data_IF_438970061471
#
_entry.id   IF_438970061471
#
_cell.length_a   1.000
_cell.length_b   1.000
_cell.length_c   1.000
_cell.angle_alpha   90.00
_cell.angle_beta   90.00
_cell.angle_gamma   90.00
#
_symmetry.space_group_name_H-M   'P 1'
#
loop_
_entity.id
_entity.type
_entity.pdbx_description
1 polymer ?
#
# COMPACT_ATOMS: atom_id res chain seq x y z
N UNK A 1 15.99 5.23 -23.08
CA UNK A 1 17.27 4.30 -22.43
C UNK A 1 16.58 3.17 -22.15
N UNK A 2 17.62 1.97 -21.85
CA UNK A 2 17.50 0.83 -21.31
C UNK A 2 18.22 0.00 -21.06
N UNK A 3 17.74 -1.11 -21.25
CA UNK A 3 18.51 -2.64 -20.38
C UNK A 3 20.26 -2.37 -21.23
N UNK A 4 20.58 -2.13 -21.80
CA UNK A 4 21.83 -1.92 -22.08
C UNK A 4 22.56 -0.74 -21.71
N UNK A 5 22.22 -0.23 -20.69
CA UNK A 5 22.52 1.34 -20.32
C UNK A 5 22.97 1.32 -18.54
N UNK A 6 23.28 -0.24 -18.03
CA UNK A 6 23.87 -0.80 -17.19
C UNK A 6 23.45 -2.19 -17.17
N UNK A 7 23.13 -3.07 -15.66
CA UNK A 7 22.72 -4.05 -15.20
C UNK A 7 23.00 -4.18 -13.83
N UNK A 8 21.96 -5.40 -13.98
CA UNK A 8 21.43 -5.97 -12.58
C UNK A 8 22.63 -6.70 -11.66
N UNK A 9 23.02 -6.75 -10.96
CA UNK A 9 24.15 -7.00 -10.13
C UNK A 9 24.01 -8.39 -9.10
N UNK A 10 23.30 -7.57 -8.00
CA UNK A 10 23.16 -8.31 -6.88
C UNK A 10 21.31 -8.21 -6.10
N UNK A 11 21.13 -9.50 -5.74
CA UNK A 11 19.73 -9.51 -5.25
C UNK A 11 20.13 -9.89 -3.28
N UNK A 12 19.34 -9.22 -2.43
CA UNK A 12 19.19 -9.41 -1.35
C UNK A 12 17.65 -9.55 -0.73
N UNK A 13 17.23 -10.22 0.20
CA UNK A 13 16.19 -10.45 0.88
C UNK A 13 16.67 -10.10 2.48
N UNK A 14 16.79 -8.34 2.15
CA UNK A 14 17.00 -7.71 3.86
C UNK A 14 15.93 -7.47 4.78
N UNK A 15 14.70 -7.89 4.82
CA UNK A 15 13.59 -8.53 5.89
C UNK A 15 13.31 -9.53 5.26
N UNK A 16 13.31 -10.25 6.17
CA UNK A 16 12.75 -11.88 5.74
C UNK A 16 12.36 -12.68 7.14
N UNK A 17 10.72 -12.42 6.91
CA UNK A 17 9.86 -13.29 7.86
C UNK A 17 9.35 -14.12 7.63
N UNK A 18 9.50 -15.13 6.79
CA UNK A 18 9.75 -16.12 5.97
C UNK A 18 9.13 -16.18 4.21
N UNK A 19 8.63 -17.36 4.28
CA UNK A 19 8.60 -17.46 2.58
C UNK A 19 7.63 -16.29 2.25
N UNK A 20 8.00 -15.87 0.85
CA UNK A 20 7.66 -14.88 0.18
C UNK A 20 5.92 -15.12 -0.13
N UNK A 21 5.45 -16.70 -0.62
CA UNK A 21 4.22 -16.69 -1.32
C UNK A 21 2.91 -16.68 -0.10
N UNK A 22 3.86 -16.34 1.14
CA UNK A 22 3.48 -16.10 2.28
C UNK A 22 3.15 -14.87 3.28
N UNK A 23 3.55 -13.95 2.74
CA UNK A 23 4.02 -12.38 3.14
C UNK A 23 4.01 -10.96 1.97
N UNK A 24 3.81 -10.53 2.20
CA UNK A 24 3.45 -9.33 1.16
C UNK A 24 5.08 -8.62 1.46
N UNK A 25 4.84 -8.82 0.09
CA UNK A 25 7.17 -8.90 -0.54
C UNK A 25 7.04 -7.15 -1.45
N UNK A 26 7.65 -6.49 -0.91
CA UNK A 26 7.64 -5.36 -1.06
C UNK A 26 9.34 -5.76 -2.02
N UNK A 27 9.44 -5.00 -3.23
CA UNK A 27 10.99 -4.89 -3.81
C UNK A 27 11.59 -3.76 -3.84
N UNK A 28 12.30 -3.38 -3.53
CA UNK A 28 13.53 -2.48 -3.63
C UNK A 28 14.44 -2.43 -5.03
N UNK A 29 14.91 -1.41 -5.82
CA UNK A 29 15.67 -1.66 -7.25
C UNK A 29 15.95 0.23 -7.01
N UNK A 30 16.70 0.16 -7.45
CA UNK A 30 17.33 2.01 -7.73
C UNK A 30 17.47 2.20 -9.26
N UNK A 31 17.44 3.22 -9.81
CA UNK A 31 17.87 3.87 -11.25
C UNK A 31 19.06 4.89 -10.71
N UNK A 32 19.49 5.23 -12.23
CA UNK A 32 20.80 6.57 -12.17
C UNK A 32 21.48 6.10 -10.91
N UNK A 33 21.37 5.52 -10.64
CA UNK A 33 23.04 5.17 -9.38
C UNK A 33 23.80 4.04 -10.28
N UNK A 34 25.63 5.24 -10.38
CA UNK A 34 26.65 4.01 -10.62
C UNK A 34 26.87 2.75 -9.82
N UNK A 35 27.67 2.34 -10.22
CA UNK A 35 28.54 0.84 -9.58
C UNK A 35 28.79 1.53 -8.18
N UNK A 36 29.64 2.40 -8.23
CA UNK A 36 30.13 3.70 -7.26
C UNK A 36 29.30 3.91 -6.34
N UNK A 37 27.78 3.79 -6.46
CA UNK A 37 26.86 4.30 -5.53
C UNK A 37 26.24 3.26 -4.82
N UNK A 38 26.87 2.18 -5.09
CA UNK A 38 25.97 1.05 -4.16
C UNK A 38 25.81 1.29 -2.82
N UNK A 39 27.10 1.65 -1.76
CA UNK A 39 26.97 1.58 -0.62
C UNK A 39 25.53 3.05 -0.24
N UNK A 40 25.47 4.21 -0.90
CA UNK A 40 24.78 5.02 -1.11
C UNK A 40 23.21 4.58 -1.14
N UNK A 41 23.34 4.26 -1.85
CA UNK A 41 21.48 3.73 -2.34
C UNK A 41 21.36 2.26 -1.31
N UNK A 42 22.14 1.44 -0.82
CA UNK A 42 21.77 0.82 0.13
C UNK A 42 21.46 1.86 1.64
N UNK A 43 22.19 2.73 1.80
CA UNK A 43 21.55 3.36 2.75
C UNK A 43 20.20 4.20 2.70
N UNK A 44 19.54 4.65 1.46
CA UNK A 44 18.79 4.98 0.92
C UNK A 44 17.41 4.15 0.81
N UNK A 45 17.93 2.67 0.74
CA UNK A 45 16.79 1.81 0.85
C UNK A 45 16.54 1.05 2.55
N UNK A 46 17.83 1.41 3.44
CA UNK A 46 17.36 1.09 4.54
C UNK A 46 16.89 3.01 5.25
N UNK A 47 16.98 3.96 4.84
CA UNK A 47 16.05 4.62 5.22
C UNK A 47 14.66 4.36 4.83
N UNK A 48 14.38 4.30 3.92
CA UNK A 48 12.81 3.39 3.55
C UNK A 48 12.33 2.40 4.54
N UNK A 49 13.13 1.60 4.45
CA UNK A 49 12.67 0.14 5.57
C UNK A 49 12.32 1.06 6.72
N UNK A 50 13.34 1.53 7.52
CA UNK A 50 13.84 1.93 8.57
C UNK A 50 11.98 2.80 9.03
N UNK A 51 11.90 3.78 7.59
CA UNK A 51 10.80 4.93 7.60
C UNK A 51 9.49 4.03 7.90
N UNK A 52 9.77 2.41 7.19
CA UNK A 52 8.15 2.02 6.81
C UNK A 52 7.84 1.38 8.27
N UNK A 53 8.95 1.05 8.82
CA UNK A 53 8.78 0.02 10.36
C UNK A 53 8.42 1.52 11.05
N UNK A 54 8.44 2.97 11.21
CA UNK A 54 7.56 3.66 11.57
C UNK A 54 6.31 4.22 11.63
N UNK A 55 5.70 3.88 10.23
CA UNK A 55 4.60 4.10 9.77
C UNK A 55 3.27 3.28 9.78
N UNK A 56 2.38 3.22 10.69
CA UNK A 56 1.06 2.38 10.83
C UNK A 56 0.54 2.29 9.20
N UNK A 57 0.12 1.38 8.72
CA UNK A 57 -0.09 0.20 9.56
C UNK A 57 0.84 -0.61 9.02
N UNK A 58 2.23 -0.22 8.70
CA UNK A 58 3.45 -0.87 8.07
C UNK A 58 3.78 -1.15 9.30
N UNK A 59 4.30 -0.47 10.54
CA UNK A 59 4.49 -1.11 12.00
C UNK A 59 4.18 -2.33 12.29
N UNK A 60 2.39 -1.72 12.41
CA UNK A 60 1.69 -3.18 13.34
C UNK A 60 1.65 -4.78 12.28
N UNK A 61 2.06 -4.54 11.21
CA UNK A 61 2.13 -5.48 10.22
C UNK A 61 2.97 -5.98 9.60
N UNK A 62 4.57 -5.23 10.41
CA UNK A 62 5.72 -5.39 10.17
C UNK A 62 6.63 -6.85 10.11
N UNK A 63 5.76 -7.66 10.88
CA UNK A 63 6.10 -9.21 10.73
C UNK A 63 5.20 -10.21 9.71
N UNK A 64 4.53 -9.07 8.92
CA UNK A 64 4.30 -10.00 7.73
C UNK A 64 5.22 -9.79 6.60
N UNK A 65 5.82 -8.67 6.45
CA UNK A 65 6.23 -8.20 5.33
C UNK A 65 7.17 -8.97 4.95
N UNK A 66 7.88 -8.66 3.90
CA UNK A 66 9.32 -9.38 3.29
C UNK A 66 9.83 -7.86 2.53
N UNK A 67 10.71 -7.75 2.24
CA UNK A 67 11.48 -6.85 1.58
C UNK A 67 12.75 -7.54 0.63
N UNK A 68 12.62 -7.04 -0.41
CA UNK A 68 14.34 -7.66 -1.12
C UNK A 68 14.44 -6.48 -1.64
N UNK A 69 16.03 -6.53 -1.63
CA UNK A 69 16.87 -5.21 -2.83
C UNK A 69 17.55 -5.88 -3.85
N UNK A 70 17.57 -5.11 -5.16
CA UNK A 70 18.01 -5.32 -6.11
C UNK A 70 19.11 -4.43 -6.31
N UNK A 71 20.05 -4.83 -6.84
CA UNK A 71 20.99 -3.28 -6.71
C UNK A 71 21.79 -3.58 -8.30
N UNK A 72 21.04 -2.25 -9.22
CA UNK A 72 20.91 -2.51 -10.33
C UNK A 72 21.90 -0.99 -10.50
N UNK A 73 22.77 -0.79 -11.19
CA UNK A 73 23.81 0.08 -11.86
C UNK A 73 23.03 0.28 -13.34
N UNK A 74 23.29 1.83 -12.99
CA UNK A 74 23.14 2.66 -14.29
C UNK A 74 24.65 3.43 -15.09
N UNK A 75 24.60 3.62 -16.29
CA UNK A 75 25.54 4.27 -16.78
C UNK A 75 26.03 5.58 -16.55
N UNK A 76 25.18 6.41 -16.62
CA UNK A 76 25.11 7.68 -15.78
C UNK A 76 24.02 8.06 -14.37
N UNK A 77 24.80 9.23 -13.62
CA UNK A 77 23.94 9.56 -12.75
C UNK A 77 22.58 10.49 -12.82
N UNK A 78 21.55 9.95 -12.57
CA UNK A 78 20.80 10.93 -12.51
C UNK A 78 19.07 10.40 -13.29
N UNK A 79 18.60 11.18 -13.72
CA UNK A 79 17.36 10.89 -14.61
C UNK A 79 16.93 11.68 -15.99
N UNK A 80 16.42 11.40 -16.51
CA UNK A 80 16.01 12.76 -17.34
C UNK A 80 15.07 13.80 -16.76
N UNK A 81 15.07 14.83 -17.34
CA UNK A 81 14.42 16.38 -17.59
C UNK A 81 14.34 17.08 -18.15
N UNK A 82 13.29 16.79 -19.04
CA UNK A 82 12.70 17.19 -20.53
C UNK A 82 12.82 18.68 -19.95
N UNK A 83 13.02 19.41 -21.34
CA UNK A 83 12.91 20.96 -21.28
C UNK A 83 11.39 21.25 -21.00
N UNK A 84 10.75 20.90 -22.14
CA UNK A 84 9.36 21.59 -21.71
C UNK A 84 8.23 20.23 -21.18
N UNK A 85 7.47 20.58 -20.28
CA UNK A 85 6.60 19.67 -19.09
C UNK A 85 5.68 20.04 -19.29
N UNK A 86 4.59 20.02 -19.86
CA UNK A 86 3.30 21.15 -19.60
C UNK A 86 3.28 22.47 -20.13
N UNK A 87 1.93 22.78 -19.08
CA UNK A 87 2.05 24.67 -19.30
C UNK A 87 2.69 25.36 -18.01
N UNK A 88 3.89 24.16 -17.27
CA UNK A 88 4.30 24.94 -16.02
C UNK A 88 5.52 25.49 -16.53
N UNK A 89 5.90 26.69 -15.41
CA UNK A 89 6.53 27.98 -15.91
C UNK A 89 7.99 27.85 -15.51
N UNK A 90 8.10 26.44 -15.75
CA UNK A 90 9.24 24.98 -14.75
C UNK A 90 9.91 24.49 -15.18
N UNK A 91 10.08 24.75 -16.87
CA UNK A 91 10.98 23.59 -17.42
C UNK A 91 12.01 22.54 -16.70
N UNK A 92 12.30 21.92 -17.64
CA UNK A 92 13.32 20.83 -16.53
C UNK A 92 14.52 21.49 -17.66
N UNK A 93 16.05 20.96 -17.29
CA UNK A 93 16.97 21.03 -17.59
C UNK A 93 17.52 20.51 -19.23
N UNK A 94 16.63 20.58 -19.51
CA UNK A 94 16.64 19.62 -20.60
C UNK A 94 18.07 18.39 -20.58
N UNK A 95 18.37 17.75 -19.51
CA UNK A 95 19.63 16.73 -19.53
C UNK A 95 18.48 15.22 -19.81
N UNK A 96 19.04 14.48 -20.33
CA UNK A 96 19.10 13.16 -21.15
C UNK A 96 20.16 12.38 -20.06
N UNK A 97 19.83 11.09 -19.57
CA UNK A 97 20.90 10.38 -18.58
C UNK A 97 20.51 8.77 -18.72
N UNK A 98 21.65 8.28 -19.56
CA UNK A 98 21.74 6.81 -19.82
C UNK A 98 22.10 6.29 -18.76
N UNK A 99 20.62 5.51 -18.00
CA UNK A 99 19.60 4.87 -17.06
C UNK A 99 19.26 3.41 -17.21
N UNK A 100 19.23 2.89 -16.54
CA UNK A 100 18.78 1.16 -17.03
C UNK A 100 17.19 1.45 -16.71
N UNK A 101 16.82 1.82 -16.38
CA UNK A 101 15.11 1.73 -16.69
C UNK A 101 14.72 3.12 -16.92
N UNK A 102 15.49 4.20 -17.59
CA UNK A 102 14.82 5.17 -18.27
C UNK A 102 14.15 6.07 -17.18
N UNK A 103 14.55 6.28 -16.12
CA UNK A 103 13.87 7.03 -15.29
C UNK A 103 13.67 8.32 -15.98
N UNK A 104 12.30 8.84 -16.09
CA UNK A 104 11.93 10.48 -16.64
C UNK A 104 11.10 11.47 -15.71
N UNK A 105 11.24 12.80 -15.78
CA UNK A 105 10.55 13.53 -14.99
C UNK A 105 9.82 13.99 -16.10
N UNK A 106 8.26 14.36 -15.64
CA UNK A 106 7.30 14.45 -16.52
C UNK A 106 6.76 13.66 -17.32
N UNK A 107 6.51 12.52 -16.79
CA UNK A 107 6.07 11.08 -17.02
C UNK A 107 4.77 10.97 -17.85
N UNK A 108 3.91 11.99 -17.08
CA UNK A 108 1.99 12.40 -17.84
C UNK A 108 2.03 13.87 -19.17
N UNK A 109 3.20 14.14 -19.38
CA UNK A 109 3.51 15.45 -20.03
C UNK A 109 3.06 16.70 -19.74
N UNK A 110 2.46 16.59 -18.39
CA UNK A 110 1.63 18.08 -17.44
C UNK A 110 2.07 18.51 -16.00
N UNK A 111 3.51 17.51 -15.34
CA UNK A 111 3.92 17.93 -14.55
C UNK A 111 5.24 17.24 -14.27
N UNK A 112 5.99 18.41 -13.86
CA UNK A 112 7.36 18.04 -14.10
C UNK A 112 7.71 16.65 -12.59
N UNK A 113 6.95 17.03 -11.39
CA UNK A 113 6.78 16.18 -10.32
C UNK A 113 6.86 14.59 -10.94
N UNK A 114 5.99 14.20 -11.65
CA UNK A 114 5.71 12.71 -12.18
C UNK A 114 6.53 12.40 -12.28
N UNK A 115 7.25 10.95 -11.73
CA UNK A 115 8.27 10.65 -11.52
C UNK A 115 7.98 9.11 -12.53
N UNK A 116 8.30 8.72 -13.80
CA UNK A 116 8.37 7.31 -14.18
C UNK A 116 9.32 6.88 -14.43
N UNK A 117 9.35 5.80 -15.05
CA UNK A 117 10.11 4.69 -15.47
C UNK A 117 9.70 3.63 -16.82
N UNK A 118 10.63 2.96 -17.55
CA UNK A 118 10.12 1.91 -18.16
C UNK A 118 9.73 0.81 -17.31
N UNK A 119 8.34 0.67 -17.26
CA UNK A 119 7.54 0.00 -16.43
C UNK A 119 7.60 -1.24 -16.52
N UNK A 120 7.75 -1.82 -17.91
CA UNK A 120 7.72 -3.14 -18.06
C UNK A 120 9.10 -3.65 -18.05
N UNK A 121 10.27 -3.12 -18.33
CA UNK A 121 11.67 -3.19 -18.08
C UNK A 121 11.45 -4.08 -16.52
N UNK A 122 11.26 -2.68 -15.46
CA UNK A 122 11.26 -2.74 -13.78
C UNK A 122 10.63 -4.64 -14.03
N UNK A 123 9.13 -4.34 -14.37
CA UNK A 123 8.53 -5.88 -14.03
C UNK A 123 9.32 -7.25 -14.45
N UNK A 124 10.19 -7.24 -15.49
CA UNK A 124 10.64 -8.36 -16.15
C UNK A 124 11.57 -8.78 -15.59
N UNK A 125 12.84 -6.59 -15.35
CA UNK A 125 13.75 -7.53 -14.40
C UNK A 125 13.46 -7.82 -12.40
N UNK A 126 12.52 -7.62 -12.32
CA UNK A 126 12.15 -8.01 -10.84
C UNK A 126 11.33 -9.71 -10.80
N UNK A 127 10.78 -9.67 -11.67
CA UNK A 127 9.95 -11.06 -12.00
C UNK A 127 11.32 -12.30 -12.41
N UNK A 128 12.55 -11.81 -12.79
CA UNK A 128 13.64 -12.67 -13.32
C UNK A 128 14.19 -13.14 -11.58
N UNK A 129 14.32 -12.28 -10.96
CA UNK A 129 15.00 -12.03 -9.62
C UNK A 129 14.07 -12.36 -8.57
N UNK A 130 12.51 -12.41 -8.64
CA UNK A 130 11.82 -12.47 -7.43
C UNK A 130 10.45 -12.96 -7.81
N UNK A 131 10.40 -14.38 -7.50
CA UNK A 131 9.65 -15.25 -7.98
C UNK A 131 8.31 -14.92 -7.72
N UNK A 132 8.10 -14.18 -6.04
CA UNK A 132 6.77 -13.93 -5.60
C UNK A 132 6.65 -12.13 -5.20
N UNK A 133 6.06 -11.30 -5.58
CA UNK A 133 5.65 -9.75 -5.02
C UNK A 133 4.42 -9.38 -5.11
N UNK A 134 4.28 -7.80 -4.78
CA UNK A 134 3.40 -7.16 -4.14
C UNK A 134 3.74 -5.69 -4.66
N UNK A 135 4.20 -5.36 -4.53
CA UNK A 135 4.93 -4.10 -4.70
C UNK A 135 6.46 -3.80 -5.23
N UNK A 136 6.55 -2.88 -5.92
CA UNK A 136 7.76 -2.64 -6.26
C UNK A 136 8.40 -0.62 -6.11
N UNK A 137 9.29 -0.76 -5.67
CA UNK A 137 9.58 0.95 -5.01
C UNK A 137 10.97 0.66 -6.42
N UNK A 138 11.14 1.86 -7.13
CA UNK A 138 12.00 1.85 -7.78
C UNK A 138 12.71 3.03 -7.17
N UNK A 139 13.56 3.49 -6.10
CA UNK A 139 14.83 4.91 -6.04
C UNK A 139 15.20 5.42 -6.96
N UNK A 140 15.31 6.73 -7.56
CA UNK A 140 15.67 7.33 -8.71
C UNK A 140 16.41 8.35 -7.84
N UNK A 141 17.95 8.29 -8.25
CA UNK A 141 18.93 8.84 -8.02
C UNK A 141 18.96 10.61 -8.35
N UNK A 142 18.14 11.25 -8.22
CA UNK A 142 18.15 12.44 -8.35
C UNK A 142 17.25 13.20 -6.55
N UNK A 143 17.66 14.39 -6.57
CA UNK A 143 17.10 15.15 -5.04
C UNK A 143 16.13 16.13 -5.57
N UNK A 144 15.71 16.60 -6.56
CA UNK A 144 14.31 17.23 -7.09
C UNK A 144 12.98 17.00 -6.37
N UNK A 145 11.93 16.93 -5.86
CA UNK A 145 10.76 16.13 -5.30
C UNK A 145 10.45 16.10 -6.76
N UNK A 146 9.71 14.48 -6.59
CA UNK A 146 8.80 13.48 -7.56
C UNK A 146 8.42 12.29 -7.28
N UNK A 147 7.31 12.20 -7.80
CA UNK A 147 6.97 10.54 -7.29
C UNK A 147 5.88 10.02 -8.27
N UNK A 148 5.79 8.82 -8.59
CA UNK A 148 4.42 8.66 -8.78
C UNK A 148 4.29 6.77 -9.04
N UNK A 149 3.46 6.68 -8.76
CA UNK A 149 2.88 5.20 -8.88
C UNK A 149 1.96 4.89 -10.08
N UNK A 150 2.48 3.64 -10.75
CA UNK A 150 1.88 3.11 -12.60
C UNK A 150 1.65 1.61 -12.23
N UNK A 151 0.50 1.18 -12.38
CA UNK A 151 0.30 -0.43 -11.79
C UNK A 151 0.96 -0.41 -10.15
N UNK A 152 1.62 -1.51 -10.67
CA UNK A 152 2.28 -2.08 -9.03
C UNK A 152 4.20 -1.33 -9.03
N UNK A 153 4.35 -0.75 -9.57
CA UNK A 153 5.73 0.30 -9.80
C UNK A 153 5.80 1.85 -9.01
N UNK A 154 6.52 2.04 -7.81
CA UNK A 154 6.51 3.26 -7.33
C UNK A 154 7.97 4.06 -8.01
N UNK A 155 7.92 4.91 -8.41
CA UNK A 155 8.92 5.62 -9.00
C UNK A 155 9.40 6.85 -8.06
N UNK A 156 10.29 7.17 -7.13
CA UNK A 156 10.52 8.20 -6.21
C UNK A 156 11.89 8.64 -5.93
N UNK A 157 12.22 9.93 -5.63
CA UNK A 157 12.90 10.63 -5.81
C UNK A 157 14.13 10.65 -4.43
N UNK A 158 14.99 10.85 -4.08
CA UNK A 158 15.89 11.14 -3.30
C UNK A 158 15.63 12.32 -2.48
N UNK A 159 14.82 12.66 -1.71
CA UNK A 159 14.12 13.85 -0.78
C UNK A 159 14.03 13.94 0.36
N UNK A 160 14.20 14.70 1.25
CA UNK A 160 14.29 14.32 2.49
C UNK A 160 13.10 13.79 3.13
N UNK A 161 11.74 13.96 2.53
CA UNK A 161 10.47 13.22 2.92
C UNK A 161 10.39 11.99 2.63
N UNK A 162 11.27 11.08 1.86
CA UNK A 162 11.95 9.74 0.86
C UNK A 162 10.51 8.95 1.74
N UNK A 163 10.58 8.48 2.88
CA UNK A 163 9.92 7.40 3.61
C UNK A 163 8.45 8.03 3.18
N UNK A 164 8.07 8.64 3.58
CA UNK A 164 7.16 9.71 2.90
C UNK A 164 6.42 9.60 2.01
N UNK A 165 6.82 10.10 1.25
CA UNK A 165 7.02 9.91 -0.35
C UNK A 165 6.91 8.36 -0.65
N UNK A 166 7.85 7.27 -0.33
CA UNK A 166 7.80 6.04 -0.08
C UNK A 166 6.25 5.10 0.09
N UNK A 167 5.92 5.73 1.16
CA UNK A 167 4.91 5.59 2.13
C UNK A 167 3.27 5.67 1.36
N UNK A 168 3.09 7.14 0.92
CA UNK A 168 2.29 7.31 0.26
C UNK A 168 1.84 6.44 -1.56
N UNK A 169 3.15 6.29 -2.26
CA UNK A 169 3.17 5.56 -3.07
C UNK A 169 2.36 4.48 -2.94
N UNK A 170 3.19 3.30 -1.92
CA UNK A 170 2.44 2.56 -1.51
C UNK A 170 1.05 2.43 -1.35
N UNK A 171 0.50 3.29 -0.41
CA UNK A 171 -1.11 3.44 -0.26
C UNK A 171 -1.83 3.09 -1.81
N UNK A 172 -1.23 3.70 -2.92
CA UNK A 172 -1.63 3.39 -4.58
C UNK A 172 -1.44 2.24 -4.80
N UNK A 173 -0.46 1.76 -4.77
CA UNK A 173 -0.45 0.18 -4.49
C UNK A 173 -1.20 -0.39 -3.99
N UNK A 174 -2.19 -0.63 -2.84
CA UNK A 174 -2.97 -1.02 -1.65
C UNK A 174 -4.34 -0.55 -2.19
N UNK A 175 -4.17 0.24 -3.33
CA UNK A 175 -5.55 0.41 -3.44
C UNK A 175 -6.36 1.68 -2.69
N UNK A 176 -5.13 2.77 -2.29
CA UNK A 176 -6.13 4.12 -2.04
C UNK A 176 -5.80 5.34 -3.01
N UNK A 177 -6.88 5.93 -3.17
CA UNK A 177 -6.75 7.32 -3.94
C UNK A 177 -6.14 8.26 -3.45
N UNK A 178 -5.54 9.29 -4.02
CA UNK A 178 -5.09 10.73 -3.54
C UNK A 178 -6.09 11.36 -2.86
N UNK A 179 -6.20 12.09 -1.64
CA UNK A 179 -7.08 12.74 -0.66
C UNK A 179 -6.92 14.36 -0.81
N UNK A 180 -5.68 14.44 -1.66
CA UNK A 180 -5.52 15.92 -2.00
C UNK A 180 -6.32 16.59 -3.23
N UNK A 181 -6.87 17.84 -3.05
CA UNK A 181 -7.55 18.71 -3.89
C UNK A 181 -7.02 19.80 -4.71
N UNK A 182 -6.02 20.05 -5.21
CA UNK A 182 -5.18 20.34 -6.33
C UNK A 182 -4.46 19.34 -7.60
N UNK A 183 -4.36 20.40 -8.37
CA UNK A 183 -3.29 20.35 -9.99
C UNK A 183 -4.53 19.11 -10.29
N UNK A 184 -6.07 19.52 -10.26
CA UNK A 184 -7.22 19.20 -11.32
C UNK A 184 -8.23 19.97 -11.64
N UNK A 185 -9.35 19.67 -11.59
CA UNK A 185 -10.19 20.53 -12.09
C UNK A 185 -10.96 20.76 -10.79
N UNK A 186 -11.80 22.06 -10.44
CA UNK A 186 -12.46 22.81 -10.00
C UNK A 186 -13.28 21.31 -8.97
N UNK A 187 -14.25 21.10 -9.86
CA UNK A 187 -15.04 19.96 -9.32
C UNK A 187 -14.89 18.55 -9.97
N UNK A 188 -15.13 17.45 -9.31
CA UNK A 188 -15.13 16.22 -9.83
C UNK A 188 -16.26 15.97 -10.82
N UNK A 189 -15.38 15.51 -11.83
CA UNK A 189 -16.35 15.85 -13.19
C UNK A 189 -16.95 14.37 -13.30
N UNK A 190 -16.75 12.80 -13.13
CA UNK A 190 -17.26 11.64 -13.44
C UNK A 190 -18.82 11.39 -12.91
N UNK A 191 -18.72 11.91 -11.96
CA UNK A 191 -20.59 12.11 -11.52
C UNK A 191 -20.41 9.97 -10.91
N UNK A 192 -19.53 9.21 -11.16
CA UNK A 192 -19.67 7.83 -10.51
C UNK A 192 -18.72 7.93 -9.14
N UNK A 193 -18.93 7.31 -8.32
CA UNK A 193 -18.47 6.50 -7.32
C UNK A 193 -17.52 6.19 -7.38
N UNK A 194 -16.15 6.68 -6.78
CA UNK A 194 -14.69 6.03 -6.88
C UNK A 194 -14.62 4.60 -6.28
N UNK A 195 -14.01 3.90 -6.83
CA UNK A 195 -13.76 2.63 -6.15
C UNK A 195 -12.83 2.68 -5.36
N UNK A 196 -11.88 3.18 -4.77
CA UNK A 196 -11.23 3.50 -3.81
C UNK A 196 -11.95 3.84 -2.52
N UNK A 197 -11.60 2.86 -1.30
CA UNK A 197 -11.79 3.10 0.28
C UNK A 197 -11.99 4.20 0.64
N UNK A 198 -11.06 5.25 0.30
CA UNK A 198 -10.53 6.32 1.48
C UNK A 198 -11.39 7.53 0.72
N UNK A 199 -12.36 7.64 -0.51
CA UNK A 199 -12.75 8.49 -1.04
C UNK A 199 -14.27 8.50 -1.71
N UNK A 200 -14.90 9.43 -1.66
CA UNK A 200 -16.44 8.90 -1.83
C UNK A 200 -17.10 10.57 -2.59
N UNK A 201 -18.18 10.06 -3.09
CA UNK A 201 -19.08 11.16 -3.80
C UNK A 201 -20.42 11.44 -2.96
N UNK A 202 -20.81 9.93 -2.22
CA UNK A 202 -21.77 9.84 -1.38
C UNK A 202 -21.63 10.90 -0.09
N UNK A 203 -23.21 11.53 0.42
CA UNK A 203 -23.36 12.29 1.40
C UNK A 203 -23.94 11.98 2.39
N UNK A 204 -25.06 10.79 2.07
CA UNK A 204 -25.92 9.83 2.71
C UNK A 204 -24.80 9.22 3.96
N UNK A 205 -24.82 9.87 5.36
CA UNK A 205 -23.92 9.01 6.49
C UNK A 205 -23.94 7.57 6.23
N UNK A 206 -25.28 7.14 6.11
CA UNK A 206 -25.72 6.00 6.22
C UNK A 206 -24.90 4.55 5.08
N UNK A 207 -24.35 5.11 4.12
CA UNK A 207 -24.17 4.72 2.69
C UNK A 207 -22.58 5.22 2.40
N UNK A 208 -21.83 5.68 3.55
CA UNK A 208 -20.64 6.04 3.70
C UNK A 208 -19.55 4.53 3.73
N UNK A 209 -18.71 4.59 2.66
CA UNK A 209 -17.68 3.67 3.02
C UNK A 209 -17.72 3.32 4.00
N UNK A 210 -16.57 4.41 4.87
CA UNK A 210 -16.33 4.08 6.80
C UNK A 210 -17.21 4.64 7.30
N UNK A 211 -18.88 4.14 7.13
CA UNK A 211 -19.44 4.43 8.04
C UNK A 211 -19.45 4.25 9.53
N UNK A 212 -18.87 2.92 9.62
CA UNK A 212 -17.98 2.31 10.83
C UNK A 212 -17.54 2.56 11.44
N UNK A 213 -16.53 3.65 10.78
CA UNK A 213 -15.37 4.63 11.58
C UNK A 213 -15.82 5.52 12.59
N UNK A 214 -17.37 6.16 12.54
CA UNK A 214 -17.92 7.34 12.39
C UNK A 214 -18.41 7.05 13.93
N UNK A 215 -17.83 7.94 14.62
CA UNK A 215 -18.33 7.43 16.09
C UNK A 215 -19.89 7.74 16.68
N UNK A 216 -20.35 6.74 17.02
CA UNK A 216 -21.71 6.11 17.50
C UNK A 216 -22.67 8.11 17.94
N UNK A 217 -21.81 9.35 18.38
CA UNK A 217 -22.56 10.41 19.45
C UNK A 217 -22.56 11.38 18.45
N UNK A 218 -21.80 11.88 17.61
CA UNK A 218 -21.48 12.87 17.65
C UNK A 218 -22.79 13.68 16.80
N UNK A 219 -23.46 14.21 16.98
CA UNK A 219 -25.43 14.92 16.69
C UNK A 219 -25.18 14.98 15.37
N UNK A 220 -23.95 15.80 14.49
CA UNK A 220 -23.80 15.81 13.55
C UNK A 220 -22.66 15.70 12.90
N UNK A 221 -22.41 14.90 11.35
CA UNK A 221 -21.72 14.12 10.99
C UNK A 221 -20.06 15.55 10.92
N UNK A 222 -18.99 15.26 11.20
CA UNK A 222 -17.94 15.98 11.50
C UNK A 222 -17.53 16.41 9.61
N UNK A 223 -17.51 17.87 9.29
CA UNK A 223 -17.72 17.57 7.90
C UNK A 223 -16.67 19.16 7.30
N UNK A 224 -15.96 19.07 6.44
CA UNK A 224 -15.13 20.32 5.61
C UNK A 224 -16.38 20.56 4.17
N UNK A 225 -16.40 21.63 3.93
CA UNK A 225 -17.25 22.33 3.10
C UNK A 225 -16.29 22.99 2.12
N UNK A 226 -16.05 22.57 1.21
CA UNK A 226 -15.56 23.60 -0.26
C UNK A 226 -15.84 24.76 -0.35
N UNK A 227 -15.15 25.39 -0.62
CA UNK A 227 -15.60 27.10 -1.06
C UNK A 227 -16.71 26.50 -2.05
N UNK A 228 -17.41 28.30 -1.96
CA UNK A 228 -18.44 28.31 -2.74
C UNK A 228 -18.60 28.07 -4.03
N UNK A 229 -17.78 28.61 -4.16
CA UNK A 229 -17.50 28.92 -5.95
C UNK A 229 -16.42 27.43 -6.56
N UNK A 230 -16.26 26.71 -5.75
CA UNK A 230 -15.46 25.67 -6.12
C UNK A 230 -14.50 25.65 -6.70
N UNK A 231 -13.92 27.22 -6.79
CA UNK A 231 -12.56 27.38 -7.41
C UNK A 231 -11.14 27.39 -7.16
N UNK A 232 -11.46 27.32 -5.56
CA UNK A 232 -10.21 27.30 -4.94
C UNK A 232 -9.48 25.81 -3.90
N UNK A 233 -8.54 25.21 -3.89
CA UNK A 233 -8.05 24.09 -3.08
C UNK A 233 -8.19 24.72 -1.31
N UNK A 234 -8.57 23.39 -0.43
CA UNK A 234 -8.78 23.91 0.80
C UNK A 234 -7.13 23.30 1.47
N UNK A 235 -6.39 23.38 0.36
CA UNK A 235 -4.75 23.13 1.53
C UNK A 235 -4.57 24.06 2.02
N UNK A 236 -3.76 23.79 3.42
CA UNK A 236 -3.68 24.76 4.20
C UNK A 236 -4.80 25.30 5.07
N UNK A 237 -6.19 24.91 5.00
CA UNK A 237 -6.88 25.38 6.00
C UNK A 237 -6.86 24.28 6.96
N UNK A 238 -6.73 24.54 8.21
CA UNK A 238 -6.85 24.32 9.37
C UNK A 238 -8.33 23.25 10.06
N UNK A 239 -8.07 21.94 10.29
CA UNK A 239 -8.78 21.07 10.99
C UNK A 239 -9.61 22.45 12.08
N UNK A 240 -11.13 22.49 12.30
CA UNK A 240 -12.18 22.66 13.08
C UNK A 240 -12.05 21.28 14.41
N UNK A 241 -11.86 20.35 13.71
CA UNK A 241 -12.06 18.98 14.89
C UNK A 241 -10.65 18.41 14.79
N UNK A 242 -10.47 17.51 15.98
CA UNK A 242 -8.83 17.34 16.56
C UNK A 242 -8.88 16.14 15.23
N UNK A 243 -7.02 15.42 14.94
CA UNK A 243 -6.84 14.79 14.57
C UNK A 243 -7.24 13.68 14.63
N UNK A 244 -7.48 12.80 13.76
CA UNK A 244 -8.12 11.69 13.78
C UNK A 244 -9.92 11.77 13.83
N UNK A 245 -10.40 12.65 13.65
CA UNK A 245 -11.89 12.87 13.22
C UNK A 245 -12.54 12.29 12.55
N UNK A 246 -12.68 11.45 12.04
CA UNK A 246 -13.49 10.58 10.96
C UNK A 246 -14.61 11.34 10.43
N UNK A 247 -14.84 11.59 9.57
CA UNK A 247 -15.93 12.53 9.28
C UNK A 247 -16.38 12.54 7.62
N UNK A 248 -16.76 13.56 6.92
CA UNK A 248 -16.60 14.11 5.72
C UNK A 248 -15.95 15.34 4.92
N UNK A 249 -14.97 15.30 4.81
CA UNK A 249 -14.26 16.53 4.39
C UNK A 249 -14.28 16.76 2.75
N UNK A 250 -14.89 17.54 2.29
CA UNK A 250 -14.89 18.06 1.24
C UNK A 250 -13.37 18.03 0.08
N UNK A 251 -13.06 17.80 -1.26
CA UNK A 251 -12.03 18.02 -1.72
C UNK A 251 -11.27 16.58 -1.72
N UNK A 252 -10.72 15.99 -2.26
CA UNK A 252 -10.15 14.68 -3.05
C UNK A 252 -9.84 14.66 -4.31
N UNK A 253 -9.26 13.44 -4.92
CA UNK A 253 -9.21 13.41 -6.37
C UNK A 253 -8.95 13.75 -7.17
N UNK A 254 -7.35 15.30 -6.91
CA UNK A 254 -7.33 16.48 -7.09
C UNK A 254 -8.37 17.64 -7.61
N UNK A 255 -9.94 17.42 -7.08
CA UNK A 255 -10.67 18.01 -7.67
C UNK A 255 -11.42 19.10 -5.55
N UNK A 256 -11.72 20.13 -6.17
CA UNK A 256 -11.99 21.13 -5.03
C UNK A 256 -13.19 20.59 -4.22
N UNK A 257 -14.11 20.30 -5.22
CA UNK A 257 -15.38 19.74 -4.98
C UNK A 257 -15.55 18.55 -5.32
N UNK A 258 -17.00 18.33 -4.64
CA UNK A 258 -17.86 17.20 -5.30
C UNK A 258 -17.32 15.26 -5.05
N UNK A 259 -16.28 15.97 -4.14
CA UNK A 259 -15.98 14.40 -4.05
C UNK A 259 -15.28 14.97 -2.22
N UNK A 260 -15.08 13.88 -1.31
CA UNK A 260 -14.86 13.74 0.09
C UNK A 260 -13.60 13.08 0.48
N UNK A 261 -12.97 12.80 1.41
CA UNK A 261 -12.23 12.00 2.40
C UNK A 261 -12.92 12.08 3.34
N UNK A 262 -12.30 10.47 4.11
CA UNK A 262 -12.98 10.66 5.56
C UNK A 262 -12.22 11.07 6.85
N UNK A 263 -11.01 12.09 6.72
CA UNK A 263 -10.26 12.56 7.55
C UNK A 263 -10.15 14.16 6.83
N UNK A 264 -9.73 14.78 8.01
CA UNK A 264 -9.17 16.65 7.51
C UNK A 264 -7.58 16.30 7.11
N UNK A 265 -6.85 15.08 7.21
CA UNK A 265 -5.72 15.11 6.65
C UNK A 265 -4.99 13.56 6.90
N UNK A 266 -4.33 13.35 6.20
CA UNK A 266 -3.57 12.20 5.88
C UNK A 266 -2.64 12.17 5.22
N UNK A 267 -1.83 10.79 5.07
CA UNK A 267 -0.70 10.66 4.27
C UNK A 267 -0.97 10.59 2.69
N UNK A 268 -2.02 10.16 2.65
CA UNK A 268 -2.59 10.29 0.81
C UNK A 268 -3.16 11.66 0.73
N UNK A 269 -2.51 12.72 1.30
CA UNK A 269 -3.27 14.06 0.90
C UNK A 269 -1.46 14.88 1.69
N UNK A 270 -0.96 14.48 2.19
CA UNK A 270 -0.38 16.03 2.89
C UNK A 270 1.21 14.22 3.50
N UNK A 271 2.13 14.72 2.53
CA UNK A 271 3.77 13.88 2.92
C UNK A 271 4.86 15.13 3.68
N UNK A 272 4.23 16.24 3.77
CA UNK A 272 5.32 16.99 4.36
C UNK A 272 4.16 17.99 5.22
N UNK A 273 4.44 18.41 6.28
CA UNK A 273 4.81 17.71 7.01
C UNK A 273 4.13 16.13 7.57
N UNK A 274 5.57 15.18 7.85
CA UNK A 274 4.82 14.29 8.10
C UNK A 274 3.49 13.64 8.85
N UNK A 275 2.31 13.28 7.84
CA UNK A 275 1.25 12.62 8.21
C UNK A 275 0.74 11.48 8.21
N UNK A 276 0.24 11.02 9.43
CA UNK A 276 0.01 9.74 9.59
C UNK A 276 -1.12 9.28 8.51
N UNK A 277 -1.40 8.22 8.13
CA UNK A 277 -2.82 7.45 7.36
C UNK A 277 -4.01 7.69 8.27
N UNK A 278 -4.65 8.42 7.62
CA UNK A 278 -5.80 8.35 8.33
C UNK A 278 -6.71 6.83 8.62
N UNK A 279 -7.86 6.79 9.84
CA UNK A 279 -7.81 5.43 10.18
C UNK A 279 -8.89 4.20 9.04
N UNK A 280 -9.83 5.16 8.05
CA UNK A 280 -10.10 4.37 6.69
C UNK A 280 -8.84 3.76 5.77
N UNK A 281 -8.02 4.75 5.67
CA UNK A 281 -6.47 3.92 5.01
C UNK A 281 -5.84 3.02 5.52
N UNK A 282 -5.77 2.77 7.27
CA UNK A 282 -5.37 2.05 7.57
C UNK A 282 -5.85 0.69 7.52
N UNK A 283 -7.13 0.98 7.65
CA UNK A 283 -8.19 -0.10 7.66
C UNK A 283 -8.09 -0.73 6.32
N UNK A 284 -7.91 -0.35 5.08
CA UNK A 284 -7.54 -0.42 4.16
C UNK A 284 -6.55 -1.41 3.76
N UNK A 285 -5.51 -0.26 3.97
CA UNK A 285 -4.02 -1.60 4.14
C UNK A 285 -3.92 -2.68 4.41
N UNK A 286 -4.41 -2.30 6.20
CA UNK A 286 -4.49 -3.84 6.39
C UNK A 286 -5.12 -4.81 6.07
N UNK A 287 -6.25 -4.15 5.41
CA UNK A 287 -7.12 -5.54 4.66
C UNK A 287 -6.28 -6.29 3.30
N UNK A 288 -5.79 -5.22 2.69
CA UNK A 288 -4.92 -5.67 1.18
C UNK A 288 -3.74 -6.48 1.66
N UNK A 289 -3.20 -6.01 2.88
CA UNK A 289 -1.75 -7.01 3.28
C UNK A 289 -2.07 -8.31 4.05
N UNK A 290 -3.45 -8.19 4.37
CA UNK A 290 -3.73 -9.15 5.00
C UNK A 290 -4.32 -10.17 3.72
N UNK A 291 -4.98 -10.04 2.77
CA UNK A 291 -4.99 -11.12 1.74
C UNK A 291 -4.37 -11.88 1.42
N UNK A 292 -3.17 -11.49 1.46
CA UNK A 292 -1.37 -12.50 1.25
C UNK A 292 -1.35 -13.36 2.37
N UNK A 293 -1.27 -12.53 3.51
CA UNK A 293 -0.99 -13.52 4.55
C UNK A 293 -1.88 -14.47 5.11
N UNK A 294 -3.43 -14.89 4.18
CA UNK A 294 -4.34 -15.57 4.29
C UNK A 294 -4.33 -16.68 3.24
N UNK A 295 -3.34 -16.46 2.24
CA UNK A 295 -3.38 -17.65 1.50
C UNK A 295 -2.94 -19.04 1.68
N UNK A 296 -2.45 -19.11 2.82
CA UNK A 296 -2.52 -20.32 3.42
C UNK A 296 -3.87 -20.54 4.04
N UNK A 297 -5.01 -20.09 4.11
CA UNK A 297 -5.66 -20.94 4.24
C UNK A 297 -6.78 -21.32 3.28
N UNK A 298 -6.11 -22.02 2.28
CA UNK A 298 -7.12 -22.72 1.43
C UNK A 298 -8.07 -23.85 2.13
N UNK A 299 -7.96 -24.38 2.87
CA UNK A 299 -8.56 -24.98 3.78
C UNK A 299 -9.80 -23.78 3.81
N UNK A 300 -9.25 -23.37 4.61
CA UNK A 300 -10.71 -21.97 4.83
C UNK A 300 -11.63 -21.55 3.65
N UNK A 301 -10.56 -21.19 2.54
CA UNK A 301 -11.69 -20.75 1.25
C UNK A 301 -12.31 -22.10 1.09
N UNK A 302 -12.15 -23.30 1.58
CA UNK A 302 -12.23 -24.56 0.39
C UNK A 302 -13.85 -24.83 1.91
N UNK A 303 -13.61 -25.09 3.00
CA UNK A 303 -14.19 -25.02 3.82
C UNK A 303 -15.17 -23.80 4.19
N UNK A 304 -15.03 -22.76 4.13
CA UNK A 304 -16.02 -21.43 4.81
C UNK A 304 -15.94 -20.52 3.45
N UNK A 305 -15.87 -20.92 2.21
CA UNK A 305 -16.12 -20.39 1.02
C UNK A 305 -15.54 -18.71 1.12
N UNK A 306 -15.22 -18.07 2.10
CA UNK A 306 -15.00 -16.76 2.19
C UNK A 306 -13.29 -16.81 3.32
N UNK A 307 -12.91 -15.98 3.14
CA UNK A 307 -12.03 -15.43 4.20
C UNK A 307 -12.13 -14.57 5.41
N UNK A 308 -13.35 -14.60 5.09
CA UNK A 308 -14.27 -13.47 6.45
C UNK A 308 -15.14 -14.16 6.99
N UNK A 309 -15.46 -15.46 6.76
CA UNK A 309 -16.03 -16.35 7.35
C UNK A 309 -16.39 -15.80 9.12
N UNK A 310 -17.44 -15.73 9.54
CA UNK A 310 -17.69 -15.29 11.18
C UNK A 310 -17.03 -16.53 12.02
N UNK A 311 -17.12 -17.95 11.75
CA UNK A 311 -16.23 -18.45 12.69
C UNK A 311 -14.60 -18.41 12.35
N UNK A 312 -13.92 -18.25 11.56
CA UNK A 312 -12.62 -17.69 11.12
C UNK A 312 -11.77 -16.62 11.60
N UNK A 313 -12.46 -15.37 11.58
CA UNK A 313 -12.23 -14.49 12.10
C UNK A 313 -12.57 -14.48 13.64
N UNK A 314 -13.57 -15.07 14.11
CA UNK A 314 -13.47 -16.07 15.42
C UNK A 314 -12.16 -16.42 15.96
N UNK A 315 -11.96 -17.77 15.17
CA UNK A 315 -10.68 -18.24 15.70
C UNK A 315 -9.42 -17.71 15.95
N UNK A 316 -9.21 -16.66 14.54
CA UNK A 316 -8.23 -15.72 14.28
C UNK A 316 -7.93 -14.78 16.00
N UNK A 317 -9.32 -14.60 16.42
CA UNK A 317 -9.20 -13.28 17.33
C UNK A 317 -9.21 -14.02 18.07
N UNK A 318 -9.38 -15.53 19.03
CA UNK A 318 -9.06 -16.81 19.75
C UNK A 318 -7.73 -16.74 19.90
N UNK A 319 -7.06 -17.15 18.53
CA UNK A 319 -5.64 -17.88 18.41
C UNK A 319 -4.78 -16.30 19.29
N UNK A 320 -5.46 -15.01 18.31
CA UNK A 320 -4.07 -14.08 18.33
C UNK A 320 -4.51 -13.73 20.59
N UNK A 321 -5.04 -14.22 20.72
CA UNK A 321 -5.36 -13.80 22.75
C UNK A 321 -4.45 -14.92 23.04
N UNK A 322 -4.59 -15.92 22.43
CA UNK A 322 -3.69 -17.44 23.32
C UNK A 322 -2.55 -17.14 22.94
N UNK A 323 -1.72 -16.89 21.92
CA UNK A 323 -0.71 -16.34 21.34
C UNK A 323 0.04 -15.27 22.12
N UNK A 324 -0.79 -14.55 22.87
CA UNK A 324 0.20 -13.39 23.83
C UNK A 324 0.42 -13.98 25.18
N UNK A 325 -0.22 -14.95 25.31
CA UNK A 325 -0.16 -15.72 26.98
C UNK A 325 0.45 -17.08 26.98
N UNK A 326 1.43 -17.20 26.06
CA UNK A 326 2.95 -18.04 26.24
C UNK A 326 2.20 -19.08 26.56
N UNK A 327 1.50 -20.43 25.77
CA UNK A 327 1.88 -22.16 25.87
C UNK A 327 2.07 -22.78 25.24
N UNK A 328 3.11 -23.85 24.95
CA UNK A 328 3.56 -24.82 24.75
C UNK A 328 2.29 -25.29 23.67
N UNK A 329 1.26 -25.88 23.55
CA UNK A 329 0.37 -26.21 22.89
C UNK A 329 -0.20 -25.61 21.45
N UNK A 330 0.11 -24.28 21.33
CA UNK A 330 -0.10 -22.99 20.22
C UNK A 330 1.00 -23.23 19.52
N UNK A 331 2.37 -23.72 20.24
CA UNK A 331 3.39 -24.08 19.10
C UNK A 331 3.05 -25.71 18.42
N UNK A 332 2.79 -26.27 19.66
CA UNK A 332 2.26 -27.96 18.77
C UNK A 332 1.06 -27.50 17.87
N UNK A 333 0.04 -27.14 18.24
CA UNK A 333 -0.94 -27.03 17.07
C UNK A 333 -0.41 -26.12 15.32
N UNK A 334 0.35 -25.00 16.12
CA UNK A 334 0.90 -24.32 14.41
C UNK A 334 1.53 -25.38 14.17
N UNK A 335 2.92 -26.07 14.65
CA UNK A 335 3.27 -27.05 14.12
C UNK A 335 2.95 -28.12 13.13
N UNK A 336 1.48 -28.72 13.95
CA UNK A 336 0.13 -29.43 13.21
C UNK A 336 0.05 -29.13 12.25
N UNK A 337 -0.68 -27.81 12.24
CA UNK A 337 -1.28 -26.97 11.18
C UNK A 337 -0.34 -26.82 10.20
N UNK A 338 0.61 -26.21 10.45
CA UNK A 338 1.72 -26.57 9.16
C UNK A 338 2.20 -27.67 8.23
N UNK A 339 2.02 -28.71 9.54
CA UNK A 339 2.03 -30.02 8.31
C UNK A 339 0.87 -30.90 7.77
N UNK A 340 0.09 -30.51 7.97
CA UNK A 340 -1.44 -31.38 7.71
C UNK A 340 -1.99 -30.50 6.89
N UNK A 341 -2.05 -28.39 7.16
CA UNK A 341 -2.75 -28.14 6.44
C UNK A 341 -2.17 -28.11 4.62
N UNK A 342 -1.58 -28.11 4.68
CA UNK A 342 -0.98 -28.28 3.19
C UNK A 342 -1.78 -29.57 2.59
N UNK A 343 -1.34 -30.56 3.12
CA UNK A 343 -1.71 -32.33 2.56
C UNK A 343 -3.40 -32.16 2.76
N UNK A 344 -4.33 -31.57 3.48
CA UNK A 344 -5.47 -31.15 3.69
C UNK A 344 -6.33 -30.26 2.53
N UNK A 345 -5.32 -29.36 2.46
CA UNK A 345 -5.62 -28.47 0.92
C UNK A 345 -5.90 -29.13 -0.22
N UNK A 346 -4.53 -30.04 -0.39
CA UNK A 346 -4.21 -30.58 -1.60
C UNK A 346 -5.52 -31.95 -1.75
N UNK A 347 -5.56 -32.61 -0.53
CA UNK A 347 -6.91 -33.31 -1.22
C UNK A 347 -8.44 -33.07 -1.62
N UNK A 348 -8.46 -31.70 -0.96
CA UNK A 348 -10.14 -31.18 -0.64
C UNK A 348 -10.21 -30.28 -1.96
N UNK A 349 -8.96 -29.72 -2.76
CA UNK A 349 -9.44 -28.71 -4.06
C UNK A 349 -9.48 -29.68 -4.64
N UNK A 350 -11.06 -29.18 -5.43
CA UNK A 350 -12.12 -29.73 -6.33
C UNK A 350 -12.82 -30.95 -5.84
N UNK A 351 -13.11 -30.92 -4.45
CA UNK A 351 -14.14 -31.59 -3.71
C UNK A 351 -15.24 -30.92 -3.00
N UNK A 352 -15.92 -30.25 -3.74
CA UNK A 352 -16.76 -28.87 -2.51
C UNK A 352 -17.80 -29.48 -1.60
N UNK A 353 -18.08 -30.91 -2.33
CA UNK A 353 -19.03 -31.77 -0.92
C UNK A 353 -18.05 -32.15 0.10
N UNK A 354 -16.92 -32.46 0.26
CA UNK A 354 -16.28 -33.15 1.00
C UNK A 354 -16.02 -32.23 1.92
N UNK A 355 -15.73 -31.17 1.35
CA UNK A 355 -15.70 -29.98 2.19
C UNK A 355 -16.47 -29.30 3.04
N UNK A 356 -17.72 -29.34 2.28
CA UNK A 356 -18.63 -29.15 3.38
C UNK A 356 -18.67 -30.26 4.04
N UNK A 357 -18.72 -31.37 4.36
CA UNK A 357 -18.79 -32.32 5.21
C UNK A 357 -18.06 -32.40 6.58
N UNK A 358 -16.85 -32.02 5.88
CA UNK A 358 -15.67 -31.65 6.86
C UNK A 358 -16.09 -30.74 7.78
N UNK A 359 -16.43 -29.70 7.63
CA UNK A 359 -16.85 -28.33 8.37
C UNK A 359 -17.84 -28.38 8.90
N UNK A 360 -18.83 -29.31 8.72
CA UNK A 360 -20.37 -29.09 9.49
C UNK A 360 -19.83 -30.22 10.51
N UNK A 361 -19.16 -31.65 10.44
CA UNK A 361 -18.39 -32.59 11.06
C UNK A 361 -16.99 -32.68 12.49
N UNK A 362 -16.17 -31.22 11.53
CA UNK A 362 -15.49 -31.37 12.67
C UNK A 362 -15.10 -29.74 12.54
N UNK A 363 -15.04 -29.05 11.72
CA UNK A 363 -14.95 -27.82 12.31
C UNK A 363 -15.88 -26.62 12.84
N UNK A 364 -17.12 -26.87 13.12
CA UNK A 364 -18.41 -25.90 13.59
C UNK A 364 -18.29 -26.81 15.13
N UNK A 365 -18.07 -28.31 15.24
CA UNK A 365 -18.06 -28.88 16.56
C UNK A 365 -17.01 -28.15 17.65
N UNK A 366 -15.98 -27.97 16.78
CA UNK A 366 -15.20 -27.89 17.66
C UNK A 366 -15.16 -26.02 17.66
N UNK A 367 -15.44 -25.61 17.07
CA UNK A 367 -15.59 -23.70 17.23
C UNK A 367 -16.63 -23.84 18.33
N UNK A 368 -17.92 -24.63 18.49
CA UNK A 368 -18.94 -24.26 19.81
C UNK A 368 -18.06 -25.07 20.93
N UNK A 369 -17.27 -25.81 20.68
CA UNK A 369 -16.87 -26.34 21.84
C UNK A 369 -15.64 -25.74 22.72
N UNK A 370 -14.86 -24.69 21.51
CA UNK A 370 -13.61 -23.68 22.11
C UNK A 370 -14.45 -22.32 22.61
N UNK A 371 -15.56 -22.37 21.79
CA UNK A 371 -16.90 -21.03 22.46
C UNK A 371 -17.24 -21.42 24.03
N UNK A 372 -17.55 -22.84 24.24
CA UNK A 372 -18.00 -22.95 25.33
C UNK A 372 -16.90 -23.42 26.48
N UNK A 373 -16.07 -23.26 26.12
CA UNK A 373 -14.42 -23.18 26.83
C UNK A 373 -14.00 -21.58 26.93
N UNK A 374 -14.44 -21.20 26.46
CA UNK A 374 -13.91 -19.66 27.08
C UNK A 374 -14.78 -18.63 27.40
N UNK A 375 -15.92 -18.96 28.02
CA UNK A 375 -16.85 -18.39 28.80
C UNK A 375 -16.82 -18.39 29.84
#
# INVERSE_FOLDING_TARGET
>A
MGASDGLVDTKKKIVDHGDDRFRWTLVILGDGFLAEDMEFYHTKVDEVVNGLRAIEPFTTLWGLINVHRIDVHSTERGVDDPKACGNEDIGGTGALRRTYFDATRCGDDTRRRVLTVDNDLVLDTVNDEVADWEAIVVLVNSTLEGGAKVGQVAAVSLTANLKEVVAHELGHVLGLADEYDYDGPDRYASGEEPPQPNVTIETDQSKLKWRHHLAPAIGSLPKLKADQTCTTSNKGTPSKYPPGTVGLFEGALYSHCGVYRSEHDCAMRTVTPPTPFCAVCRDAMTKEILKLSCTQCPLTLILCGAIYHPDLVWLRSWRNRHLAEERTVMRAIDFVYRRVGPWLTRRLTGRPRLARVLRRAVVGPLVRMLRGRGA
#
